data_IF_612837428251
#
_entry.id   IF_612837428251
#
_cell.length_a   1.000
_cell.length_b   1.000
_cell.length_c   1.000
_cell.angle_alpha   90.00
_cell.angle_beta   90.00
_cell.angle_gamma   90.00
#
_symmetry.space_group_name_H-M   'P 1'
#
loop_
_entity.id
_entity.type
_entity.pdbx_description
1 polymer ?
#
# COMPACT_ATOMS: atom_id res chain seq x y z
N UNK A 1 -9.86 -36.03 -25.44
CA UNK A 1 -8.89 -34.40 -25.00
C UNK A 1 -8.19 -35.17 -23.65
N UNK A 2 -7.35 -35.43 -23.57
CA UNK A 2 -6.29 -35.49 -22.43
C UNK A 2 -5.78 -34.39 -22.33
N UNK A 3 -5.96 -33.68 -20.72
CA UNK A 3 -5.67 -32.45 -20.29
C UNK A 3 -4.23 -33.02 -19.95
N UNK A 4 -3.30 -31.98 -20.48
CA UNK A 4 -1.60 -32.19 -20.77
C UNK A 4 -0.94 -31.88 -19.69
N UNK A 5 0.01 -32.89 -19.22
CA UNK A 5 0.14 -33.31 -17.57
C UNK A 5 1.25 -31.94 -17.19
N UNK A 6 1.20 -31.04 -17.85
CA UNK A 6 1.68 -29.46 -17.59
C UNK A 6 0.74 -28.67 -16.71
N UNK A 7 -0.58 -28.87 -17.45
CA UNK A 7 -1.75 -28.61 -16.70
C UNK A 7 -2.06 -29.43 -15.09
N UNK A 8 -1.93 -30.26 -15.30
CA UNK A 8 -2.15 -31.10 -13.61
C UNK A 8 -1.07 -30.64 -12.96
N UNK A 9 0.35 -30.95 -13.32
CA UNK A 9 1.36 -29.89 -12.62
C UNK A 9 1.34 -28.68 -11.47
N UNK A 10 0.62 -27.70 -12.50
CA UNK A 10 0.48 -26.39 -11.98
C UNK A 10 -1.01 -26.90 -10.93
N UNK A 11 -2.03 -27.34 -11.01
CA UNK A 11 -2.83 -27.47 -10.11
C UNK A 11 -2.16 -28.55 -8.90
N UNK A 12 -1.08 -28.91 -9.03
CA UNK A 12 -0.84 -29.80 -7.76
C UNK A 12 0.21 -29.61 -7.01
N UNK A 13 1.29 -28.85 -7.34
CA UNK A 13 2.44 -28.09 -6.23
C UNK A 13 2.30 -26.92 -5.58
N UNK A 14 1.65 -26.94 -4.49
CA UNK A 14 1.47 -25.71 -3.38
C UNK A 14 3.33 -25.15 -3.18
N UNK A 15 3.31 -24.28 -3.69
CA UNK A 15 4.38 -22.84 -3.23
C UNK A 15 4.47 -22.88 -1.86
N UNK A 16 5.52 -23.38 -0.81
CA UNK A 16 5.65 -23.35 0.50
C UNK A 16 6.31 -21.28 0.60
N UNK A 17 5.48 -20.97 1.72
CA UNK A 17 6.25 -20.13 2.41
C UNK A 17 6.30 -20.45 3.86
N UNK A 18 7.86 -19.94 4.10
CA UNK A 18 7.61 -20.50 5.82
C UNK A 18 8.41 -19.00 6.16
N UNK A 19 7.45 -18.82 6.85
CA UNK A 19 7.49 -17.42 7.81
C UNK A 19 8.34 -17.97 9.12
N UNK A 20 9.69 -17.04 9.25
CA UNK A 20 10.41 -17.63 10.56
C UNK A 20 10.17 -16.32 11.06
N UNK A 21 10.69 -16.61 12.72
CA UNK A 21 10.58 -15.48 14.10
C UNK A 21 11.29 -15.78 14.92
N UNK A 22 12.33 -14.67 15.44
CA UNK A 22 13.11 -15.11 16.83
C UNK A 22 13.18 -15.18 17.78
N UNK A 23 13.41 -16.17 18.42
CA UNK A 23 13.03 -15.87 19.76
C UNK A 23 13.41 -15.00 20.82
N UNK A 24 13.23 -14.17 20.83
CA UNK A 24 14.00 -13.01 21.71
C UNK A 24 13.72 -13.19 23.07
N UNK A 25 13.17 -14.44 23.48
CA UNK A 25 13.22 -14.83 24.90
C UNK A 25 14.27 -15.48 25.21
N UNK A 26 14.72 -16.14 24.26
CA UNK A 26 15.95 -16.89 24.67
C UNK A 26 17.15 -16.46 25.42
N UNK A 27 17.62 -16.82 26.57
CA UNK A 27 18.56 -16.60 27.07
C UNK A 27 20.21 -17.15 26.26
N UNK A 28 20.33 -17.62 25.06
CA UNK A 28 21.05 -18.84 24.50
C UNK A 28 21.30 -17.76 23.87
N UNK A 29 22.71 -17.41 23.05
CA UNK A 29 22.92 -16.31 22.33
C UNK A 29 24.05 -17.35 21.03
N UNK A 30 23.86 -17.86 19.64
CA UNK A 30 22.76 -16.95 19.10
C UNK A 30 21.64 -17.47 19.71
N UNK A 31 20.54 -16.62 19.09
CA UNK A 31 18.98 -16.79 19.43
C UNK A 31 18.73 -17.75 18.07
N UNK A 32 17.61 -18.80 18.52
CA UNK A 32 17.03 -19.83 17.82
C UNK A 32 15.70 -18.89 16.68
N UNK A 33 15.73 -20.11 15.19
CA UNK A 33 14.81 -19.48 14.19
C UNK A 33 13.83 -20.21 14.61
N UNK A 34 12.74 -19.99 14.90
CA UNK A 34 11.49 -20.76 15.08
C UNK A 34 10.50 -20.52 13.41
N UNK A 35 10.27 -21.55 13.28
CA UNK A 35 9.04 -21.31 12.34
C UNK A 35 7.29 -20.94 13.19
N UNK A 36 7.34 -19.53 12.52
CA UNK A 36 6.10 -19.10 12.89
C UNK A 36 5.00 -19.64 12.48
N UNK A 37 4.71 -19.65 11.02
CA UNK A 37 3.84 -19.66 9.79
C UNK A 37 4.79 -20.47 8.76
N UNK A 38 3.74 -21.77 8.20
CA UNK A 38 3.82 -22.53 7.15
C UNK A 38 2.14 -22.11 6.13
N UNK A 39 3.05 -21.59 5.30
CA UNK A 39 1.96 -20.76 4.13
C UNK A 39 1.86 -21.71 3.08
N UNK A 40 0.88 -22.53 2.68
CA UNK A 40 0.59 -22.99 1.35
C UNK A 40 0.08 -22.23 0.55
N UNK A 41 0.74 -22.00 -0.49
CA UNK A 41 0.18 -20.60 -1.85
C UNK A 41 0.34 -21.37 -3.07
N UNK A 42 -0.20 -20.61 -3.80
CA UNK A 42 0.02 -21.05 -5.66
C UNK A 42 0.17 -19.55 -6.34
N UNK A 43 1.23 -19.67 -7.48
CA UNK A 43 1.19 -18.81 -7.97
C UNK A 43 0.84 -17.46 -8.50
N UNK A 44 -0.53 -17.88 -8.97
CA UNK A 44 -1.82 -17.46 -9.65
C UNK A 44 -2.52 -16.90 -8.45
N UNK A 45 -2.45 -17.34 -7.77
CA UNK A 45 -3.10 -16.58 -6.36
C UNK A 45 -2.29 -15.29 -5.51
N UNK A 46 -0.62 -15.77 -5.75
CA UNK A 46 -0.25 -14.69 -4.95
C UNK A 46 0.13 -13.67 -5.99
N UNK A 47 -0.10 -13.94 -7.30
CA UNK A 47 0.14 -12.16 -8.13
C UNK A 47 -1.28 -11.94 -8.36
N UNK A 48 -2.51 -12.64 -8.49
CA UNK A 48 -3.53 -11.77 -7.87
C UNK A 48 -4.21 -10.76 -6.87
N UNK A 49 -3.12 -11.03 -5.58
CA UNK A 49 -3.53 -10.46 -4.35
C UNK A 49 -2.30 -9.24 -4.29
N UNK A 50 -1.50 -9.62 -4.69
CA UNK A 50 -0.23 -8.57 -5.23
C UNK A 50 -0.36 -7.55 -6.22
N UNK A 51 -0.84 -7.59 -7.35
CA UNK A 51 -1.02 -6.84 -8.65
C UNK A 51 -2.31 -6.69 -8.16
N UNK A 52 -3.18 -7.78 -8.48
CA UNK A 52 -4.93 -6.52 -8.37
C UNK A 52 -5.76 -6.09 -6.86
N UNK A 53 -5.44 -6.97 -6.32
CA UNK A 53 -6.34 -6.96 -4.95
C UNK A 53 -5.58 -5.49 -3.90
N UNK A 54 -4.64 -5.67 -3.85
CA UNK A 54 -4.02 -4.23 -3.06
C UNK A 54 -4.00 -3.24 -3.39
N UNK A 55 -3.75 -2.98 -4.76
CA UNK A 55 -3.58 -1.72 -5.28
C UNK A 55 -4.98 -0.99 -5.55
N UNK A 56 -5.79 -2.13 -5.70
CA UNK A 56 -7.66 -1.71 -5.95
C UNK A 56 -8.14 -1.25 -4.32
N UNK A 57 -7.48 -2.27 -3.05
CA UNK A 57 -7.82 -1.72 -1.79
C UNK A 57 -7.41 -0.44 -1.35
N UNK A 58 -5.72 0.06 -1.94
CA UNK A 58 -4.96 1.51 -1.73
C UNK A 58 -5.82 2.43 -2.59
N UNK A 59 -6.61 2.28 -3.77
CA UNK A 59 -7.60 3.52 -4.01
C UNK A 59 -8.87 3.55 -3.31
N UNK A 60 -9.35 2.00 -2.88
CA UNK A 60 -10.76 2.25 -2.17
C UNK A 60 -10.24 2.95 -0.60
N UNK A 61 -9.39 2.98 0.12
CA UNK A 61 -9.23 3.73 1.43
C UNK A 61 -9.13 5.32 1.12
N UNK A 62 -8.90 5.15 -0.33
CA UNK A 62 -9.21 6.62 -0.50
C UNK A 62 -7.53 7.61 0.09
N UNK A 63 -6.76 7.19 1.08
CA UNK A 63 -5.46 7.73 1.34
C UNK A 63 -4.51 8.09 0.15
N UNK A 64 -4.57 7.45 -0.34
CA UNK A 64 -3.29 7.28 -1.81
C UNK A 64 -3.82 8.06 -2.80
N UNK A 65 -4.68 8.49 -2.95
CA UNK A 65 -5.00 8.98 -4.24
C UNK A 65 -4.65 10.98 -4.18
N UNK A 66 -5.16 11.18 -2.76
CA UNK A 66 -5.41 12.78 -2.74
C UNK A 66 -3.91 12.95 -1.29
N UNK A 67 -2.84 12.23 -1.24
CA UNK A 67 -1.54 12.42 -0.71
C UNK A 67 -1.37 12.42 -2.04
N UNK A 68 -1.47 11.77 -3.26
CA UNK A 68 -0.70 11.76 -4.04
C UNK A 68 -0.60 13.07 -4.46
N UNK A 69 -1.87 13.71 -5.00
CA UNK A 69 -2.21 15.15 -5.71
C UNK A 69 -1.72 16.58 -4.69
N UNK A 70 -1.63 16.22 -2.99
CA UNK A 70 -1.45 17.05 -2.30
C UNK A 70 0.38 17.11 -2.49
N UNK A 71 0.79 15.93 -2.91
CA UNK A 71 2.32 15.91 -3.21
C UNK A 71 2.82 16.64 -4.14
N UNK A 72 2.28 16.29 -5.19
CA UNK A 72 2.26 16.77 -6.82
C UNK A 72 2.23 17.97 -6.35
N UNK A 73 1.32 18.90 -5.23
CA UNK A 73 1.40 20.59 -5.28
C UNK A 73 2.38 20.93 -4.29
N UNK A 74 2.47 20.35 -3.73
CA UNK A 74 4.04 20.92 -2.80
C UNK A 74 4.89 21.23 -3.57
N UNK A 75 5.13 19.58 -4.66
CA UNK A 75 6.80 20.05 -5.18
C UNK A 75 6.78 20.63 -6.05
N UNK A 76 5.26 21.04 -7.33
CA UNK A 76 5.56 22.36 -7.93
C UNK A 76 5.09 23.30 -7.52
N UNK A 77 4.93 23.72 -6.29
CA UNK A 77 5.03 25.34 -5.68
C UNK A 77 6.28 25.49 -5.33
N UNK A 78 7.38 24.70 -5.52
CA UNK A 78 9.05 24.49 -5.60
C UNK A 78 9.01 25.50 -7.04
N UNK A 79 8.57 25.36 -8.00
CA UNK A 79 8.72 26.02 -8.98
C UNK A 79 8.20 26.79 -9.73
N UNK A 80 6.91 26.74 -9.11
CA UNK A 80 5.76 27.55 -9.86
C UNK A 80 4.86 28.18 -8.98
N UNK A 81 4.91 29.14 -8.18
CA UNK A 81 4.30 29.50 -7.03
C UNK A 81 2.94 29.88 -7.33
N UNK A 82 2.52 29.98 -8.11
CA UNK A 82 0.93 30.19 -8.54
C UNK A 82 0.14 29.20 -8.17
N UNK A 83 0.78 27.96 -8.58
CA UNK A 83 -0.09 27.10 -7.86
C UNK A 83 -0.27 26.83 -6.13
N UNK A 84 0.55 27.19 -5.64
CA UNK A 84 0.74 27.07 -4.32
C UNK A 84 0.11 28.02 -3.48
N UNK A 85 -0.10 29.39 -4.01
CA UNK A 85 -0.58 30.40 -3.47
C UNK A 85 -2.17 29.89 -4.02
N UNK A 86 -3.03 29.53 -5.02
CA UNK A 86 -4.43 28.61 -5.11
C UNK A 86 -4.73 27.89 -4.03
N UNK A 87 -3.59 27.05 -3.12
CA UNK A 87 -4.14 26.57 -1.86
C UNK A 87 -4.92 27.53 -0.92
N UNK A 88 -3.69 28.44 -0.74
CA UNK A 88 -3.92 29.45 0.65
C UNK A 88 -4.63 30.25 0.23
N UNK A 89 -5.42 30.57 -0.70
CA UNK A 89 -6.14 31.44 -0.92
C UNK A 89 -7.82 30.56 -0.97
N UNK A 90 -8.00 29.66 -0.98
CA UNK A 90 -9.19 29.11 -0.71
C UNK A 90 -9.45 28.80 0.74
N UNK A 91 -8.51 28.99 2.31
CA UNK A 91 -8.75 28.96 2.96
C UNK A 91 -9.28 30.50 4.24
N UNK A 92 -8.46 31.27 3.28
CA UNK A 92 -9.27 32.86 3.51
C UNK A 92 -10.70 33.24 2.66
N UNK A 93 -11.35 32.80 1.62
CA UNK A 93 -12.19 33.31 1.36
C UNK A 93 -13.63 32.85 1.69
N UNK A 94 -13.46 32.55 3.21
CA UNK A 94 -14.59 31.84 4.37
C UNK A 94 -14.84 32.88 5.45
N UNK A 95 -13.74 34.19 5.61
CA UNK A 95 -14.25 35.25 6.68
C UNK A 95 -14.66 36.11 6.03
N UNK A 96 -15.91 36.48 6.87
CA UNK A 96 -16.85 37.50 6.39
C UNK A 96 -16.53 38.93 6.58
N UNK A 97 -16.25 39.73 6.13
CA UNK A 97 -15.93 41.54 6.39
C UNK A 97 -16.20 42.18 7.38
N UNK A 98 -16.08 42.00 8.73
CA UNK A 98 -16.25 42.67 9.53
C UNK A 98 -16.78 43.98 9.68
N UNK A 99 -16.77 44.88 8.53
CA UNK A 99 -16.67 46.29 8.35
C UNK A 99 -18.63 46.25 7.78
N UNK A 100 -19.16 45.93 8.38
CA UNK A 100 -21.13 46.55 8.29
C UNK A 100 -21.53 46.59 9.18
N UNK A 101 -21.42 46.82 10.19
CA UNK A 101 -22.34 47.38 11.74
C UNK A 101 -21.50 48.67 12.12
N UNK A 102 -21.81 49.73 11.58
CA UNK A 102 -21.82 50.81 12.00
C UNK A 102 -22.87 51.34 12.68
#
# INVERSE_FOLDING_TARGET
MGESSEELNERRTPAWIYVLDLDVSADTSPNSLDIWRVIATDARSMSHYALDLAPEAALEEGGSVDRLMATIRVRLSAYLPEVGAAVTGAAEAGEGDPTLFS
#
